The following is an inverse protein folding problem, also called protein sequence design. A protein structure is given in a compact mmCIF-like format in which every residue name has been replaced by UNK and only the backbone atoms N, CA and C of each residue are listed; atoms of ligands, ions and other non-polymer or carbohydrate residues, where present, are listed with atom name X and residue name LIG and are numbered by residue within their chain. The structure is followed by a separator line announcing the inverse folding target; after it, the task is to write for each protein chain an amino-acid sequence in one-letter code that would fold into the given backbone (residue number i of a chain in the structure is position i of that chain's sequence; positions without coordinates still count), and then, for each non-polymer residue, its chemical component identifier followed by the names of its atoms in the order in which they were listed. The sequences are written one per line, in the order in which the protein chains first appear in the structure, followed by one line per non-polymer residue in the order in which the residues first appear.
data_IF_482432553528
#
_entry.id   IF_482432553528
#
_cell.length_a   1.000
_cell.length_b   1.000
_cell.length_c   1.000
_cell.angle_alpha   90.00
_cell.angle_beta   90.00
_cell.angle_gamma   90.00
#
_symmetry.space_group_name_H-M   'P 1'
#
loop_
_entity.id
_entity.type
_entity.pdbx_description
1 polymer ?
#
# COMPACT_ATOMS: atom_id res chain seq x y z
N UNK A 1 37.56 -8.05 7.40
CA UNK A 1 36.34 -8.47 8.04
C UNK A 1 35.83 -7.00 9.31
N UNK A 2 36.39 -6.53 9.82
CA UNK A 2 35.87 -5.68 11.07
C UNK A 2 35.43 -4.38 10.07
N UNK A 3 36.03 -4.25 9.38
CA UNK A 3 35.58 -2.56 8.43
C UNK A 3 34.31 -2.81 7.55
N UNK A 4 33.68 -3.91 7.65
CA UNK A 4 32.39 -3.94 6.46
C UNK A 4 31.60 -3.88 7.88
N UNK A 5 31.32 -4.58 8.68
CA UNK A 5 30.61 -4.37 10.14
C UNK A 5 30.65 -2.70 10.70
N UNK A 6 31.96 -2.22 10.87
CA UNK A 6 31.55 -0.75 11.01
C UNK A 6 30.88 0.27 10.36
N UNK A 7 30.73 0.36 9.12
CA UNK A 7 30.51 1.07 7.87
C UNK A 7 28.40 0.80 7.90
N UNK A 8 27.89 -0.56 7.98
CA UNK A 8 26.73 -1.18 8.54
C UNK A 8 26.53 -0.39 9.64
N UNK A 9 27.06 -0.74 10.98
CA UNK A 9 26.47 -0.12 12.00
C UNK A 9 26.88 1.17 11.88
N UNK A 10 27.32 2.47 11.47
CA UNK A 10 27.24 3.72 11.24
C UNK A 10 25.89 3.72 10.50
N UNK A 11 25.04 2.94 9.37
CA UNK A 11 24.35 2.91 8.76
C UNK A 11 22.69 2.99 9.47
N UNK A 12 23.05 1.90 10.21
CA UNK A 12 21.73 1.74 11.25
C UNK A 12 21.71 2.82 12.45
N UNK A 13 22.85 3.17 13.33
CA UNK A 13 22.85 4.23 13.96
C UNK A 13 22.00 5.64 13.18
N UNK A 14 22.28 5.64 11.81
CA UNK A 14 21.82 7.15 11.36
C UNK A 14 19.82 6.75 11.41
N UNK A 15 19.80 5.41 11.12
CA UNK A 15 18.59 4.97 10.90
C UNK A 15 17.58 5.78 12.28
N UNK A 16 18.56 4.66 13.20
CA UNK A 16 17.84 5.14 14.79
C UNK A 16 17.56 6.72 14.86
N UNK A 17 18.82 7.26 14.87
CA UNK A 17 19.12 8.69 14.83
C UNK A 17 17.68 9.60 14.52
N UNK A 18 17.85 9.19 12.78
CA UNK A 18 16.98 9.83 11.82
C UNK A 18 15.41 9.49 12.43
N UNK A 19 15.31 8.34 13.46
CA UNK A 19 14.10 8.08 13.84
C UNK A 19 13.52 8.66 14.91
N UNK A 20 14.20 8.99 16.17
CA UNK A 20 14.36 9.62 17.12
C UNK A 20 14.66 11.16 16.73
N UNK A 21 15.09 11.71 15.62
CA UNK A 21 14.99 13.07 15.80
C UNK A 21 13.66 13.55 14.93
N UNK A 22 13.21 12.41 14.48
CA UNK A 22 11.55 12.47 13.58
C UNK A 22 10.42 12.58 14.46
N UNK A 23 10.51 11.66 15.20
CA UNK A 23 9.70 11.26 16.89
C UNK A 23 9.96 12.85 17.29
N UNK A 24 11.04 13.49 17.77
CA UNK A 24 11.31 14.82 18.76
C UNK A 24 10.81 15.94 17.93
N UNK A 25 10.63 15.92 16.77
CA UNK A 25 10.22 17.23 15.61
C UNK A 25 8.92 17.14 15.92
N UNK A 26 8.24 15.93 15.66
CA UNK A 26 6.44 16.08 15.51
C UNK A 26 6.53 15.03 16.45
N UNK A 27 5.74 15.78 17.58
CA UNK A 27 5.23 14.99 18.92
C UNK A 27 3.81 14.02 18.70
N UNK A 28 3.09 14.34 17.17
CA UNK A 28 1.86 13.37 17.39
C UNK A 28 2.03 11.96 16.66
N UNK A 29 3.67 11.86 16.50
CA UNK A 29 4.04 10.38 15.47
C UNK A 29 4.21 9.78 17.07
N UNK A 30 4.25 10.08 18.17
CA UNK A 30 4.45 9.42 19.55
C UNK A 30 3.08 8.56 20.12
N UNK A 31 2.09 9.90 19.44
CA UNK A 31 0.68 9.23 19.41
C UNK A 31 0.07 7.93 18.76
N UNK A 32 0.84 7.83 17.94
CA UNK A 32 0.12 6.41 16.96
C UNK A 32 0.58 5.17 17.97
N UNK A 33 0.13 3.79 18.43
CA UNK A 33 -0.11 3.10 19.55
C UNK A 33 0.89 2.02 19.32
N UNK A 34 1.70 2.02 17.74
CA UNK A 34 2.44 1.31 17.48
C UNK A 34 3.87 2.02 17.52
N UNK A 35 3.65 3.35 17.90
CA UNK A 35 5.32 3.79 17.85
C UNK A 35 6.32 3.59 19.39
N UNK A 36 5.18 3.06 20.41
CA UNK A 36 5.68 3.02 21.57
C UNK A 36 6.64 1.32 21.83
N UNK A 37 6.08 0.75 20.74
CA UNK A 37 6.92 -0.58 20.58
C UNK A 37 8.15 -0.42 19.99
N UNK A 38 8.03 0.11 18.99
CA UNK A 38 8.85 0.56 17.90
C UNK A 38 10.64 1.32 18.95
N UNK A 39 10.15 2.26 19.83
CA UNK A 39 10.88 2.97 20.77
C UNK A 39 11.65 1.52 21.00
N UNK A 40 10.94 0.68 22.19
CA UNK A 40 11.66 -0.35 22.91
C UNK A 40 12.50 -1.26 21.93
N UNK A 41 12.24 -1.91 20.34
CA UNK A 41 12.96 -2.89 19.57
C UNK A 41 14.02 -2.01 19.14
N UNK A 42 13.83 -0.52 18.95
CA UNK A 42 14.85 0.19 18.44
C UNK A 42 16.06 -0.10 19.55
N UNK A 43 16.10 0.11 20.61
CA UNK A 43 16.96 0.35 22.25
C UNK A 43 17.55 -1.07 22.12
N UNK A 44 16.88 -2.49 22.08
CA UNK A 44 17.25 -3.51 21.76
C UNK A 44 17.89 -4.28 20.48
N UNK A 45 17.90 -3.59 19.66
CA UNK A 45 18.88 -3.77 18.19
C UNK A 45 19.95 -4.53 18.41
N UNK A 46 19.52 -5.78 18.25
CA UNK A 46 21.40 -7.07 18.42
C UNK A 46 20.96 -7.43 17.00
N UNK A 47 20.30 -7.93 16.80
CA UNK A 47 20.37 -9.15 15.73
C UNK A 47 20.17 -8.21 14.10
N UNK A 48 20.44 -9.05 12.81
CA UNK A 48 20.24 -8.45 11.86
C UNK A 48 19.21 -8.35 11.37
N UNK A 49 17.89 -9.56 11.69
CA UNK A 49 16.42 -9.38 11.84
C UNK A 49 15.94 -8.01 12.66
N UNK A 50 16.57 -7.89 13.32
CA UNK A 50 15.90 -6.19 14.27
C UNK A 50 16.02 -5.34 13.64
N UNK A 51 17.40 -5.19 12.67
CA UNK A 51 17.67 -4.16 12.04
C UNK A 51 17.64 -3.59 10.75
N UNK A 52 16.63 -5.23 10.30
CA UNK A 52 16.14 -5.40 8.84
C UNK A 52 14.71 -5.04 9.02
N UNK A 53 13.66 -4.86 10.26
CA UNK A 53 12.64 -4.67 10.67
C UNK A 53 12.69 -3.48 10.72
N UNK A 54 13.20 -2.71 11.57
CA UNK A 54 13.63 -1.42 11.74
C UNK A 54 13.86 -0.68 10.33
N UNK A 55 14.60 -1.43 9.76
CA UNK A 55 14.50 -0.58 8.13
C UNK A 55 13.27 -0.05 7.58
N UNK A 56 12.64 -1.63 7.38
CA UNK A 56 11.26 -1.33 6.61
C UNK A 56 10.21 -0.87 7.62
N UNK A 57 10.46 -0.30 8.76
CA UNK A 57 9.01 0.53 9.73
C UNK A 57 9.85 1.48 9.98
N UNK A 58 11.29 2.19 9.74
CA UNK A 58 11.29 3.60 9.04
C UNK A 58 11.06 4.22 7.90
N UNK A 59 11.20 3.23 7.07
CA UNK A 59 10.39 3.40 5.36
C UNK A 59 8.94 4.06 5.69
N UNK A 60 8.46 2.71 6.53
CA UNK A 60 7.09 3.19 7.10
C UNK A 60 6.47 4.70 7.38
N UNK A 61 7.28 4.49 8.78
CA UNK A 61 7.65 6.20 9.08
C UNK A 61 7.74 7.40 8.54
N UNK A 62 8.62 7.25 7.33
CA UNK A 62 8.98 8.19 6.69
C UNK A 62 8.16 8.60 6.05
N UNK A 63 7.16 7.57 5.06
CA UNK A 63 5.98 7.51 4.66
C UNK A 63 4.80 8.35 5.33
N UNK A 64 4.58 7.79 6.64
CA UNK A 64 3.74 8.53 7.09
C UNK A 64 3.67 9.66 7.53
N UNK A 65 4.75 10.20 7.80
CA UNK A 65 5.02 11.65 7.96
C UNK A 65 5.24 12.85 6.82
N UNK A 66 4.87 11.99 5.79
CA UNK A 66 5.04 12.69 4.31
C UNK A 66 3.13 13.73 4.55
N UNK A 67 2.56 12.97 5.46
CA UNK A 67 0.68 13.69 5.82
C UNK A 67 0.53 14.52 6.29
N UNK A 68 -0.23 15.66 6.49
CA UNK A 68 -0.01 16.51 7.31
C UNK A 68 -0.41 16.24 8.94
N UNK A 69 -0.25 17.34 9.82
CA UNK A 69 -0.71 17.07 10.86
C UNK A 69 -1.81 16.58 11.44
N UNK A 70 -2.91 17.24 10.76
CA UNK A 70 -4.51 17.07 10.74
C UNK A 70 -4.43 15.25 10.35
N UNK A 71 -4.16 15.05 9.22
CA UNK A 71 -4.10 13.39 8.96
C UNK A 71 -3.31 12.56 9.51
N UNK A 72 -2.60 13.08 10.28
CA UNK A 72 -1.87 12.25 11.42
C UNK A 72 -2.78 11.98 12.52
N UNK A 73 -3.49 12.99 13.20
CA UNK A 73 -4.37 13.13 14.37
C UNK A 73 -5.98 12.01 13.83
N UNK A 74 -5.87 11.91 12.28
CA UNK A 74 -6.84 10.72 11.55
C UNK A 74 -6.09 9.50 12.09
N UNK A 75 -4.94 9.56 11.54
CA UNK A 75 -4.22 7.98 11.46
C UNK A 75 -4.27 7.46 13.28
N UNK A 76 -3.83 8.45 13.98
CA UNK A 76 -3.67 8.22 15.31
C UNK A 76 -5.33 7.77 15.84
N UNK A 77 -6.21 8.46 15.64
CA UNK A 77 -7.63 8.53 16.24
C UNK A 77 -8.14 6.83 15.51
N UNK A 78 -7.86 6.60 14.27
CA UNK A 78 -8.11 5.34 13.44
C UNK A 78 -7.34 4.39 14.09
N UNK A 79 -6.40 4.22 15.03
CA UNK A 79 -5.86 3.21 15.51
C UNK A 79 -5.86 3.69 16.95
N UNK A 80 -6.58 3.84 17.75
CA UNK A 80 -6.70 4.41 18.97
C UNK A 80 -8.12 3.70 19.80
N UNK A 81 -9.83 4.06 18.35
CA UNK A 81 -10.50 3.46 19.47
C UNK A 81 -11.10 2.35 19.03
N UNK A 82 -11.66 1.39 19.95
CA UNK A 82 -11.95 0.21 19.94
C UNK A 82 -10.92 -1.08 19.46
N UNK A 83 -11.09 -2.23 19.14
CA UNK A 83 -9.94 -3.28 19.37
C UNK A 83 -9.16 -3.18 18.34
N UNK A 84 -8.28 -2.27 18.29
CA UNK A 84 -7.02 -2.34 17.14
C UNK A 84 -6.29 -2.16 18.10
N UNK A 85 -5.35 -2.73 18.99
CA UNK A 85 -4.37 -3.27 19.68
C UNK A 85 -4.32 -4.80 18.39
N UNK A 86 -4.80 -5.43 17.76
CA UNK A 86 -5.24 -6.62 17.03
C UNK A 86 -5.08 -5.90 15.15
N UNK A 87 -5.35 -4.53 15.07
CA UNK A 87 -5.22 -4.00 13.79
C UNK A 87 -3.30 -3.43 13.71
N UNK A 88 -3.29 -2.72 15.04
CA UNK A 88 -1.67 -2.48 15.60
C UNK A 88 -0.85 -2.86 15.22
N UNK A 89 -1.00 -4.65 15.73
CA UNK A 89 0.16 -5.61 15.76
C UNK A 89 0.09 -6.30 14.23
N UNK A 90 -1.26 -6.76 13.62
CA UNK A 90 -1.16 -6.73 11.83
C UNK A 90 -0.68 -6.16 11.24
N UNK A 91 -0.68 -4.73 11.40
CA UNK A 91 -0.05 -3.42 10.37
C UNK A 91 1.51 -3.87 10.63
N UNK A 92 2.34 -4.32 12.24
CA UNK A 92 3.43 -4.33 12.60
C UNK A 92 3.84 -5.81 12.20
N UNK A 93 3.09 -6.76 11.93
CA UNK A 93 3.58 -8.14 11.49
C UNK A 93 3.76 -8.09 9.63
N UNK A 94 2.82 -7.02 9.66
CA UNK A 94 2.83 -7.06 8.12
C UNK A 94 3.96 -6.33 7.55
N UNK A 95 4.71 -5.34 8.29
CA UNK A 95 5.90 -4.39 7.55
C UNK A 95 7.08 -5.16 7.95
N UNK A 96 6.86 -6.32 9.08
CA UNK A 96 8.27 -6.80 9.33
C UNK A 96 8.26 -7.87 8.08
N UNK A 97 7.50 -8.61 7.86
CA UNK A 97 7.12 -9.94 6.93
C UNK A 97 7.16 -9.24 5.65
N UNK A 98 7.21 -7.85 5.48
CA UNK A 98 7.90 -7.40 3.87
C UNK A 98 9.28 -8.01 3.73
N UNK A 99 8.84 -8.53 2.24
CA UNK A 99 10.59 -8.99 1.28
C UNK A 99 10.80 -7.93 1.13
N UNK A 100 10.47 -6.96 0.61
CA UNK A 100 11.03 -5.50 -0.08
C UNK A 100 10.46 -4.65 0.81
N UNK A 101 11.39 -3.40 1.53
CA UNK A 101 10.99 -2.64 2.11
C UNK A 101 10.42 -1.09 1.57
N UNK A 102 10.49 -1.64 0.18
CA UNK A 102 9.98 -0.25 -0.75
C UNK A 102 8.26 -0.51 -0.72
N UNK A 103 7.83 -1.44 -0.25
CA UNK A 103 6.42 -1.74 -0.19
C UNK A 103 5.60 -1.27 0.77
N UNK A 104 6.78 -0.86 1.89
CA UNK A 104 6.03 0.14 3.14
C UNK A 104 5.69 1.46 2.65
N UNK A 105 5.71 1.81 2.02
CA UNK A 105 5.19 2.92 0.63
C UNK A 105 3.32 2.73 0.64
N UNK A 106 3.42 1.40 0.50
CA UNK A 106 2.03 1.20 0.30
C UNK A 106 1.04 0.93 1.18
N UNK A 107 1.71 0.48 1.88
CA UNK A 107 0.84 0.12 3.67
C UNK A 107 0.72 1.30 4.48
N UNK A 108 1.69 2.37 3.99
CA UNK A 108 1.27 3.75 4.45
C UNK A 108 0.27 4.37 4.05
N UNK A 109 -0.41 4.50 2.66
CA UNK A 109 -1.10 4.56 1.74
C UNK A 109 -2.73 3.58 1.93
N UNK A 110 -2.45 2.41 2.10
CA UNK A 110 -3.80 1.98 2.56
C UNK A 110 -4.08 2.31 3.96
N UNK A 111 -3.12 2.89 4.79
CA UNK A 111 -3.88 3.39 6.58
C UNK A 111 -4.37 4.22 6.07
N UNK A 112 -3.46 5.48 5.31
CA UNK A 112 -4.26 6.57 5.16
C UNK A 112 -5.50 6.55 4.85
N UNK A 113 -5.91 5.86 3.91
CA UNK A 113 -7.20 5.98 3.04
C UNK A 113 -8.20 5.04 3.90
N UNK A 114 -7.43 4.23 4.67
CA UNK A 114 -8.62 3.37 6.01
C UNK A 114 -8.89 4.25 6.93
N UNK A 115 -8.00 5.51 7.42
CA UNK A 115 -7.83 6.48 8.19
C UNK A 115 -9.02 7.67 7.87
N UNK A 116 -9.25 7.92 6.33
CA UNK A 116 -10.10 8.54 6.06
C UNK A 116 -11.79 7.92 5.65
N UNK A 117 -11.48 6.70 6.38
CA UNK A 117 -12.78 6.22 5.96
C UNK A 117 -12.99 5.49 4.73
N UNK A 118 -12.18 6.00 3.47
CA UNK A 118 -11.91 5.55 2.37
C UNK A 118 -11.77 4.19 1.90
N UNK A 119 -11.45 3.26 3.02
CA UNK A 119 -11.60 2.35 3.09
C UNK A 119 -11.98 1.08 3.83
N UNK A 120 -13.20 0.55 3.52
CA UNK A 120 -13.06 -0.63 5.12
C UNK A 120 -12.45 -0.96 5.70
N UNK A 121 -12.42 -1.57 6.79
CA UNK A 121 -11.10 -2.20 7.80
C UNK A 121 -11.02 -3.75 7.07
N UNK A 122 -12.44 -4.64 6.57
CA UNK A 122 -11.67 -5.70 5.57
C UNK A 122 -10.84 -5.28 4.38
N UNK A 123 -11.38 -4.09 3.55
CA UNK A 123 -10.39 -4.13 2.69
C UNK A 123 -9.09 -3.52 2.97
N UNK A 124 -9.03 -2.91 3.87
CA UNK A 124 -7.52 -2.33 4.55
C UNK A 124 -6.89 -4.04 4.63
N UNK A 125 -6.85 -4.83 5.23
CA UNK A 125 -6.62 -5.71 6.05
C UNK A 125 -6.45 -6.83 4.35
N UNK A 126 -7.11 -6.64 3.50
CA UNK A 126 -6.96 -7.81 2.15
C UNK A 126 -5.99 -6.78 1.71
N UNK A 127 -5.69 -5.37 1.91
CA UNK A 127 -4.64 -4.72 1.30
C UNK A 127 -3.53 -5.40 1.41
N UNK A 128 -3.46 -5.38 3.18
CA UNK A 128 -2.20 -5.31 4.09
C UNK A 128 -1.49 -6.82 2.99
N UNK A 129 -2.32 -7.83 3.57
CA UNK A 129 -1.88 -8.94 2.88
C UNK A 129 -2.00 -9.15 1.36
N UNK A 130 -2.50 -8.11 0.69
CA UNK A 130 -1.53 -8.63 -0.73
C UNK A 130 -0.74 -7.63 -0.83
N UNK A 131 -0.06 -6.84 -0.61
CA UNK A 131 0.87 -6.16 -0.82
C UNK A 131 2.29 -6.79 0.11
N UNK A 132 2.20 -7.36 0.89
CA UNK A 132 3.34 -8.19 1.62
C UNK A 132 3.25 -9.54 0.57
N UNK A 133 2.28 -10.33 -0.15
CA UNK A 133 2.68 -11.49 -1.02
C UNK A 133 2.71 -11.06 -2.03
N UNK A 134 2.72 -10.38 -3.19
CA UNK A 134 2.32 -9.66 -4.48
C UNK A 134 4.19 -9.27 -4.46
N UNK A 135 4.66 -9.80 -5.36
CA UNK A 135 6.11 -8.96 -5.88
C UNK A 135 5.81 -7.02 -6.54
N UNK A 136 7.27 -6.65 -6.06
CA UNK A 136 7.35 -5.64 -5.95
C UNK A 136 6.79 -4.64 -7.51
N UNK A 137 7.73 -5.72 -7.96
CA UNK A 137 7.61 -5.27 -9.76
C UNK A 137 5.81 -5.39 -10.10
N UNK A 138 5.05 -6.27 -9.78
CA UNK A 138 3.77 -6.10 -9.76
C UNK A 138 2.87 -5.37 -9.63
N UNK A 139 2.93 -4.86 -8.44
CA UNK A 139 2.68 -3.88 -7.61
C UNK A 139 3.38 -2.14 -8.64
N UNK A 140 3.96 -2.44 -9.03
CA UNK A 140 4.58 -1.16 -9.77
C UNK A 140 4.02 -1.18 -11.34
N UNK A 141 3.85 -2.80 -11.88
CA UNK A 141 3.20 -2.43 -13.11
C UNK A 141 2.25 -2.19 -13.45
N UNK A 142 1.08 -2.92 -12.05
CA UNK A 142 -0.22 -2.06 -11.39
C UNK A 142 -0.35 -0.15 -11.41
N UNK A 143 1.01 0.00 -10.52
CA UNK A 143 0.81 1.68 -10.80
C UNK A 143 0.66 1.91 -12.22
N UNK A 144 1.29 1.88 -13.07
CA UNK A 144 1.48 2.42 -14.29
C UNK A 144 0.24 2.12 -15.32
N UNK A 145 -0.08 0.96 -14.99
CA UNK A 145 -1.42 0.22 -16.08
C UNK A 145 -2.48 1.12 -15.29
N UNK A 146 -2.79 1.45 -14.23
CA UNK A 146 -3.75 1.65 -13.97
C UNK A 146 -5.20 0.98 -13.44
N UNK A 147 -6.11 1.80 -13.80
CA UNK A 147 -7.60 1.03 -14.16
C UNK A 147 -7.92 0.43 -15.39
N UNK A 148 -7.74 -1.04 -14.78
CA UNK A 148 -8.74 -2.13 -15.74
C UNK A 148 -9.99 -1.73 -15.79
N UNK A 149 -10.06 -0.52 -17.07
CA UNK A 149 -11.21 -0.36 -17.33
C UNK A 149 -12.06 -1.22 -18.30
N UNK A 150 -11.53 -2.21 -19.17
CA UNK A 150 -12.10 -3.22 -20.03
C UNK A 150 -11.83 -4.65 -19.79
N UNK A 151 -13.05 -5.36 -20.44
CA UNK A 151 -12.26 -6.88 -20.41
C UNK A 151 -11.16 -7.06 -20.93
N UNK A 152 -9.91 -7.67 -20.14
CA UNK A 152 -8.76 -8.01 -20.96
C UNK A 152 -8.78 -9.29 -20.95
N UNK A 153 -7.65 -10.01 -22.06
CA UNK A 153 -7.78 -11.19 -21.97
C UNK A 153 -6.17 -11.37 -21.85
N UNK A 154 -6.13 -13.32 -21.34
CA UNK A 154 -5.00 -13.48 -21.15
C UNK A 154 -3.76 -12.74 -21.67
N UNK A 155 -3.59 -13.12 -22.89
CA UNK A 155 -2.80 -12.30 -23.87
C UNK A 155 -2.40 -10.64 -23.26
N UNK A 156 -3.05 -10.30 -23.27
CA UNK A 156 -3.40 -8.59 -23.35
C UNK A 156 -2.71 -8.24 -21.60
N UNK A 157 -2.95 -9.05 -20.60
CA UNK A 157 -2.41 -9.45 -19.10
C UNK A 157 -0.90 -9.76 -19.35
N UNK A 158 -0.54 -10.45 -19.99
CA UNK A 158 1.02 -11.15 -20.79
C UNK A 158 1.53 -9.71 -21.39
N UNK A 159 1.02 -9.22 -21.88
CA UNK A 159 1.93 -7.87 -22.59
C UNK A 159 1.55 -6.68 -21.81
N UNK A 160 0.91 -6.57 -20.40
CA UNK A 160 1.30 -5.56 -19.72
C UNK A 160 2.18 -6.11 -18.31
N UNK A 161 2.56 -7.15 -18.54
CA UNK A 161 3.62 -8.07 -17.27
C UNK A 161 2.35 -8.19 -15.82
N UNK A 162 0.98 -8.85 -16.35
CA UNK A 162 0.08 -8.58 -15.04
C UNK A 162 -0.34 -9.75 -15.37
N UNK A 163 0.23 -10.62 -15.96
CA UNK A 163 -0.48 -12.61 -15.65
C UNK A 163 -0.45 -12.57 -14.29
N UNK A 164 0.27 -12.73 -12.88
CA UNK A 164 0.61 -12.73 -11.69
C UNK A 164 -1.51 -12.53 -11.12
N UNK A 165 -1.88 -11.54 -11.78
CA UNK A 165 -3.32 -11.48 -10.78
C UNK A 165 -4.39 -12.29 -11.53
N UNK A 166 -3.84 -12.90 -12.33
CA UNK A 166 -4.71 -14.02 -12.62
C UNK A 166 -5.07 -15.02 -10.85
N UNK A 167 -5.94 -15.04 -10.34
CA UNK A 167 -6.23 -16.24 -9.31
C UNK A 167 -5.91 -15.06 -7.90
N UNK A 168 -5.90 -13.72 -7.72
CA UNK A 168 -5.85 -12.58 -6.92
C UNK A 168 -7.13 -12.31 -7.02
N UNK A 169 -7.49 -12.05 -5.63
CA UNK A 169 -8.54 -10.68 -5.37
C UNK A 169 -8.78 -9.55 -6.83
N UNK A 170 -8.14 -9.31 -6.83
CA UNK A 170 -7.88 -7.63 -7.83
C UNK A 170 -8.59 -7.91 -9.25
N UNK A 171 -8.68 -9.59 -9.86
CA UNK A 171 -9.58 -9.75 -10.90
C UNK A 171 -10.21 -10.80 -10.82
N UNK A 172 -11.39 -10.71 -11.57
CA UNK A 172 -12.43 -12.38 -11.75
C UNK A 172 -12.16 -12.22 -13.51
N UNK A 173 -12.62 -13.75 -13.80
CA UNK A 173 -13.37 -14.06 -14.90
C UNK A 173 -14.71 -14.12 -14.68
N UNK A 174 -14.45 -13.18 -16.26
CA UNK A 174 -16.00 -12.77 -16.99
C UNK A 174 -16.69 -14.06 -17.38
N UNK A 175 -17.54 -14.19 -17.12
CA UNK A 175 -18.75 -15.25 -17.89
C UNK A 175 -19.42 -14.71 -18.89
N UNK A 176 -18.96 -14.96 -20.23
CA UNK A 176 -19.23 -14.45 -21.25
C UNK A 176 -20.31 -15.56 -21.77
N UNK A 177 -21.63 -15.09 -22.09
CA UNK A 177 -22.40 -16.24 -22.68
C UNK A 177 -22.22 -16.32 -24.34
N UNK A 178 -21.97 -17.72 -24.72
CA UNK A 178 -21.68 -17.82 -26.07
C UNK A 178 -22.78 -17.74 -27.08
N UNK A 179 -24.14 -17.73 -26.36
CA UNK A 179 -25.13 -17.57 -27.45
C UNK A 179 -25.63 -15.61 -27.50
N UNK A 180 -25.06 -15.06 -26.52
CA UNK A 180 -24.77 -13.76 -26.37
C UNK A 180 -24.09 -13.12 -27.77
N UNK A 181 -22.80 -13.91 -27.78
CA UNK A 181 -21.79 -13.18 -28.53
C UNK A 181 -22.09 -13.65 -29.94
N UNK A 182 -23.10 -15.19 -30.42
CA UNK A 182 -23.14 -15.23 -31.94
C UNK A 182 -24.16 -14.03 -32.02
N UNK A 183 -25.35 -14.31 -31.22
CA UNK A 183 -26.45 -12.69 -31.61
C UNK A 183 -25.65 -11.58 -32.17
N UNK A 184 -24.95 -11.37 -31.34
CA UNK A 184 -24.24 -10.50 -31.44
C UNK A 184 -23.22 -10.08 -32.58
N UNK A 185 -22.69 -11.26 -33.18
CA UNK A 185 -21.68 -11.71 -34.37
C UNK A 185 -20.39 -11.68 -34.09
N UNK A 186 -19.78 -11.88 -32.73
CA UNK A 186 -19.17 -11.97 -32.18
C UNK A 186 -18.11 -13.18 -31.91
N UNK A 187 -18.27 -14.05 -33.17
CA UNK A 187 -18.16 -15.37 -33.04
C UNK A 187 -16.33 -15.86 -32.41
N UNK A 188 -15.65 -14.80 -33.27
CA UNK A 188 -14.24 -14.71 -32.89
C UNK A 188 -13.58 -14.38 -31.45
N UNK A 189 -14.89 -14.32 -30.51
CA UNK A 189 -14.51 -14.50 -29.03
C UNK A 189 -14.89 -15.41 -28.26
N UNK A 190 -15.46 -16.42 -29.28
CA UNK A 190 -16.52 -17.66 -28.28
C UNK A 190 -14.89 -18.74 -28.13
N UNK A 191 -14.75 -18.43 -26.51
CA UNK A 191 -13.81 -19.44 -25.85
C UNK A 191 -12.45 -18.92 -25.71
N UNK A 192 -12.48 -17.51 -26.00
CA UNK A 192 -11.79 -16.43 -25.48
C UNK A 192 -12.01 -16.20 -23.74
N UNK A 193 -11.09 -16.05 -22.53
CA UNK A 193 -11.20 -15.91 -21.86
C UNK A 193 -10.94 -15.03 -21.59
N UNK A 194 -11.56 -14.20 -20.90
CA UNK A 194 -11.73 -12.49 -20.24
C UNK A 194 -12.23 -12.47 -19.03
N UNK A 195 -11.44 -11.19 -18.46
CA UNK A 195 -11.17 -10.55 -16.64
C UNK A 195 -11.47 -9.64 -16.52
N UNK A 196 -11.99 -9.37 -15.86
CA UNK A 196 -12.66 -7.81 -15.51
C UNK A 196 -11.67 -7.74 -13.54
N UNK A 197 -11.79 -6.08 -13.20
CA UNK A 197 -11.65 -5.85 -11.97
C UNK A 197 -12.52 -6.22 -11.15
N UNK A 198 -12.45 -6.20 -10.02
CA UNK A 198 -13.40 -6.95 -8.97
C UNK A 198 -13.62 -5.34 -8.19
N UNK A 199 -14.43 -5.32 -7.58
CA UNK A 199 -14.75 -4.16 -6.24
C UNK A 199 -13.57 -4.15 -5.47
N UNK A 200 -12.77 -5.01 -5.24
CA UNK A 200 -12.09 -4.71 -3.95
C UNK A 200 -10.23 -4.34 -5.02
N UNK A 201 -10.13 -4.87 -6.16
CA UNK A 201 -9.64 -4.70 -7.24
C UNK A 201 -9.36 -3.30 -7.46
N UNK A 202 -10.44 -2.57 -7.99
CA UNK A 202 -10.53 -0.86 -8.31
C UNK A 202 -10.19 -0.22 -6.48
N UNK A 203 -10.84 -0.60 -5.30
CA UNK A 203 -10.02 -0.37 -4.10
C UNK A 203 -8.73 -0.31 -4.10
N UNK A 204 -8.13 -1.47 -4.33
CA UNK A 204 -6.73 -1.85 -4.22
C UNK A 204 -5.61 -0.93 -5.10
N UNK A 205 -6.25 -0.56 -6.37
CA UNK A 205 -5.59 0.40 -6.76
C UNK A 205 -5.55 1.85 -6.65
N UNK A 206 -6.28 2.10 -5.99
CA UNK A 206 -6.71 3.50 -5.26
C UNK A 206 -5.27 3.54 -4.08
N UNK A 207 -5.33 2.35 -3.15
CA UNK A 207 -4.62 2.33 -2.71
C UNK A 207 -3.16 2.47 -3.03
N UNK A 208 -2.63 1.78 -4.30
CA UNK A 208 -1.24 1.88 -5.09
C UNK A 208 -1.12 3.28 -5.82
N UNK A 209 -1.83 3.97 -6.59
CA UNK A 209 -2.08 5.27 -6.53
C UNK A 209 -1.95 6.68 -5.97
N UNK A 210 -2.54 6.41 -4.91
CA UNK A 210 -2.79 7.47 -3.49
C UNK A 210 -1.36 7.56 -3.37
N UNK A 211 -0.70 8.69 -3.29
CA UNK A 211 0.23 9.46 -2.62
C UNK A 211 -0.40 9.85 -1.17
N UNK A 212 0.88 9.52 -0.09
CA UNK A 212 0.57 10.41 1.29
C UNK A 212 0.84 11.95 0.57
N UNK A 213 0.26 12.63 1.19
CA UNK A 213 0.18 13.88 0.58
C UNK A 213 1.09 14.48 0.14
N UNK A 214 1.50 15.39 -0.82
CA UNK A 214 1.00 16.12 -1.79
C UNK A 214 0.97 17.57 -0.67
N UNK A 215 2.28 18.55 -1.57
CA UNK A 215 2.12 20.15 -1.15
C UNK A 215 0.58 20.72 -1.61
N UNK A 216 0.46 21.90 -0.38
CA UNK A 216 -0.87 22.36 -0.94
C UNK A 216 -0.88 22.67 -2.49
N UNK A 217 0.05 22.86 -3.47
CA UNK A 217 -0.59 22.88 -4.56
C UNK A 217 -1.04 22.34 -5.25
N UNK A 218 -0.85 20.94 -4.90
CA UNK A 218 -1.22 19.25 -5.43
C UNK A 218 -2.40 19.11 -5.08
N UNK A 219 -2.95 19.36 -3.44
CA UNK A 219 -4.23 19.86 -3.19
C UNK A 219 -5.05 20.38 -4.00
N UNK A 220 -4.73 21.42 -4.52
CA UNK A 220 -5.39 22.61 -5.33
C UNK A 220 -6.01 21.53 -6.91
N UNK A 221 -4.93 21.37 -7.46
CA UNK A 221 -5.18 20.70 -8.74
C UNK A 221 -5.61 19.46 -8.24
N UNK A 222 -5.97 18.70 -7.59
CA UNK A 222 -6.43 17.47 -7.39
C UNK A 222 -8.32 17.64 -7.31
N UNK A 223 -8.32 19.08 -6.55
CA UNK A 223 -9.58 19.64 -5.99
C UNK A 223 -10.44 20.40 -7.58
N UNK A 224 -9.89 21.02 -8.17
CA UNK A 224 -9.93 21.31 -9.62
C UNK A 224 -10.15 20.34 -10.29
N UNK A 225 -9.09 19.26 -10.65
CA UNK A 225 -9.70 18.28 -11.51
C UNK A 225 -10.93 17.44 -10.90
N UNK A 226 -11.43 17.40 -9.98
CA UNK A 226 -12.65 16.69 -9.36
C UNK A 226 -14.05 17.21 -9.71
N UNK A 227 -13.49 18.87 -9.67
CA UNK A 227 -14.47 19.64 -10.31
C UNK A 227 -15.03 19.50 -12.09
N UNK A 228 -13.74 19.47 -12.95
CA UNK A 228 -13.45 19.58 -14.05
C UNK A 228 -14.07 17.68 -14.71
N UNK A 229 -14.42 16.65 -13.86
CA UNK A 229 -15.10 15.58 -13.65
C UNK A 229 -16.61 15.32 -13.25
N UNK A 230 -16.85 16.66 -13.14
CA UNK A 230 -18.43 16.79 -12.76
C UNK A 230 -19.27 17.86 -13.40
N UNK A 231 -18.80 18.02 -15.01
CA UNK A 231 -19.12 18.78 -16.01
C UNK A 231 -19.35 18.37 -17.30
N UNK A 232 -19.02 16.93 -17.51
CA UNK A 232 -18.73 15.98 -18.56
C UNK A 232 -18.77 15.21 -18.05
#
# INVERSE_FOLDING_TARGET
MKFKQYGELQKWNAVYEAILITSEKQGLIKEIPIFGHFCKIAQATKSVSDQLFMFKLSKFIEDVNKVSNQELTTITNALKYEPNEELAEKLLLTIDNLNEADKSKYIAQALYLYSNVELTKSDFLRSLDLIQKMYIGDLNNLVRVGWISSFITSEELESMDLVSLIGTPLIKVQNINQEDLKRDGRIDEIGVTKYEETNFGGTFIKVLHNKPPYSVLQKQLMFERKQLFRFN
#
